data_IF_740617651967
#
_entry.id   IF_740617651967
#
_cell.length_a   1.000
_cell.length_b   1.000
_cell.length_c   1.000
_cell.angle_alpha   90.00
_cell.angle_beta   90.00
_cell.angle_gamma   90.00
#
_symmetry.space_group_name_H-M   'P 1'
#
loop_
_entity.id
_entity.type
_entity.pdbx_description
1 polymer ?
#
# COMPACT_ATOMS: atom_id res chain seq x y z
N UNK A 1 -12.80 28.18 -9.84
CA UNK A 1 -12.03 28.08 -8.81
C UNK A 1 -12.83 26.05 -8.63
N UNK A 2 -12.19 25.48 -8.16
CA UNK A 2 -13.03 23.91 -8.01
C UNK A 2 -12.79 23.80 -6.61
N UNK A 3 -14.46 24.20 -6.08
CA UNK A 3 -15.03 24.05 -4.73
C UNK A 3 -14.39 22.65 -4.15
N UNK A 4 -14.14 22.80 -2.68
CA UNK A 4 -13.63 21.85 -1.91
C UNK A 4 -14.65 21.09 -1.15
N UNK A 5 -14.71 19.96 -1.13
CA UNK A 5 -15.76 19.67 -0.47
C UNK A 5 -14.85 18.88 1.21
N UNK A 6 -15.33 18.91 1.68
CA UNK A 6 -15.68 18.51 3.36
C UNK A 6 -16.43 17.37 3.61
N UNK A 7 -15.93 16.33 3.48
CA UNK A 7 -16.68 15.15 4.63
C UNK A 7 -15.84 14.40 5.69
N UNK A 8 -17.15 13.64 6.46
CA UNK A 8 -16.73 12.09 7.47
C UNK A 8 -16.85 11.42 6.83
N UNK A 9 -15.70 11.15 6.74
CA UNK A 9 -15.62 8.85 6.18
C UNK A 9 -16.15 8.17 7.21
N UNK A 10 -16.81 7.63 6.85
CA UNK A 10 -17.83 6.55 7.45
C UNK A 10 -17.28 4.88 7.42
N UNK A 11 -16.81 4.86 6.34
CA UNK A 11 -16.51 3.43 5.53
C UNK A 11 -15.80 3.45 4.40
N UNK A 12 -15.26 2.41 4.23
CA UNK A 12 -13.99 2.35 3.23
C UNK A 12 -14.03 1.22 3.00
N UNK A 13 -13.85 0.69 1.80
CA UNK A 13 -13.43 -0.47 1.07
C UNK A 13 -12.53 -0.05 0.29
N UNK A 14 -11.24 -1.59 -0.26
CA UNK A 14 -10.39 -1.41 -0.99
C UNK A 14 -10.44 -2.85 -1.85
N UNK A 15 -9.93 -2.46 -3.25
CA UNK A 15 -9.79 -4.26 -3.98
C UNK A 15 -8.58 -3.68 -4.77
N UNK A 16 -8.14 -4.76 -5.57
CA UNK A 16 -7.18 -4.84 -6.92
C UNK A 16 -8.44 -5.07 -7.90
N UNK A 17 -8.20 -3.63 -8.96
CA UNK A 17 -8.96 -3.90 -10.06
C UNK A 17 -8.09 -4.67 -11.49
N UNK A 18 -8.86 -5.30 -11.90
CA UNK A 18 -7.66 -5.73 -13.31
C UNK A 18 -8.55 -5.51 -14.18
N UNK A 19 -7.94 -4.47 -15.50
CA UNK A 19 -8.33 -4.73 -16.88
C UNK A 19 -8.80 -5.58 -17.16
N UNK A 20 -10.14 -6.19 -17.36
CA UNK A 20 -10.32 -7.30 -18.08
C UNK A 20 -9.92 -7.44 -19.61
N UNK A 21 -8.82 -7.45 -20.25
CA UNK A 21 -8.01 -7.48 -21.18
C UNK A 21 -8.41 -9.19 -21.76
N UNK A 22 -9.20 -9.75 -22.00
CA UNK A 22 -9.38 -11.30 -21.99
C UNK A 22 -8.29 -11.51 -23.74
N UNK A 23 -8.14 -10.60 -24.57
CA UNK A 23 -6.78 -11.09 -25.70
C UNK A 23 -5.63 -10.56 -25.32
N UNK A 24 -4.90 -10.69 -23.67
CA UNK A 24 -3.42 -10.10 -23.54
C UNK A 24 -3.02 -11.32 -22.76
N UNK A 25 -2.05 -12.06 -23.69
CA UNK A 25 -1.52 -12.72 -22.90
C UNK A 25 -0.58 -12.02 -21.92
N UNK A 26 -0.36 -10.95 -21.73
CA UNK A 26 0.62 -9.93 -20.68
C UNK A 26 0.07 -10.38 -19.04
N UNK A 27 1.34 -9.90 -18.38
CA UNK A 27 0.84 -10.36 -16.99
C UNK A 27 -0.60 -8.91 -16.82
N UNK A 28 -1.96 -9.36 -16.16
CA UNK A 28 -3.01 -8.21 -15.51
C UNK A 28 -2.35 -7.23 -14.69
N UNK A 29 -2.44 -5.94 -15.27
CA UNK A 29 -2.27 -4.84 -14.88
C UNK A 29 -3.28 -4.26 -13.61
N UNK A 30 -3.17 -5.12 -12.44
CA UNK A 30 -4.07 -4.77 -11.33
C UNK A 30 -3.75 -3.01 -10.89
N UNK A 31 -4.56 -2.37 -10.59
CA UNK A 31 -4.75 -1.37 -10.08
C UNK A 31 -5.26 -1.11 -8.73
N UNK A 32 -4.53 -0.51 -7.72
CA UNK A 32 -4.97 -0.68 -6.61
C UNK A 32 -5.83 0.74 -6.51
N UNK A 33 -7.50 0.17 -5.73
CA UNK A 33 -8.81 1.17 -5.86
C UNK A 33 -8.71 1.19 -4.32
N UNK A 34 -9.13 2.62 -3.97
CA UNK A 34 -9.82 2.84 -2.52
C UNK A 34 -11.22 3.34 -2.59
N UNK A 35 -11.99 2.71 -2.02
CA UNK A 35 -13.25 3.04 -1.91
C UNK A 35 -13.60 4.12 -0.58
N UNK A 36 -14.17 5.03 -0.46
CA UNK A 36 -14.46 5.62 0.89
C UNK A 36 -16.03 6.16 0.72
N UNK A 37 -16.62 6.15 1.57
CA UNK A 37 -18.07 6.81 1.39
C UNK A 37 -18.21 7.41 3.11
N UNK A 38 -18.49 9.02 2.44
CA UNK A 38 -18.88 10.10 3.68
C UNK A 38 -20.27 11.11 3.87
N UNK A 39 -20.43 11.59 4.35
CA UNK A 39 -21.41 12.41 4.63
C UNK A 39 -20.57 13.66 5.10
N UNK A 40 -21.14 14.76 4.12
CA UNK A 40 -20.71 16.40 3.96
C UNK A 40 -21.54 16.88 5.57
N UNK A 41 -21.14 18.01 5.92
CA UNK A 41 -21.95 19.04 6.87
C UNK A 41 -23.15 19.10 6.79
N UNK A 42 -24.18 18.97 5.54
CA UNK A 42 -25.51 19.37 5.47
C UNK A 42 -25.68 18.08 4.66
N UNK A 43 -24.96 17.11 5.49
CA UNK A 43 -25.80 15.07 5.42
C UNK A 43 -26.44 15.08 4.42
N UNK A 44 -25.47 15.09 2.92
CA UNK A 44 -25.26 14.87 1.43
C UNK A 44 -24.39 13.49 1.76
N UNK A 45 -24.46 12.47 1.30
CA UNK A 45 -24.07 11.49 0.95
C UNK A 45 -23.33 11.44 0.09
N UNK A 46 -21.52 11.04 0.42
CA UNK A 46 -20.65 11.13 -0.73
C UNK A 46 -19.69 9.59 -0.42
N UNK A 47 -19.48 9.72 -2.28
CA UNK A 47 -18.98 7.95 -2.44
C UNK A 47 -17.41 8.86 -3.14
N UNK A 48 -15.94 8.23 -2.73
CA UNK A 48 -15.02 8.51 -3.36
C UNK A 48 -14.39 7.29 -3.89
N UNK A 49 -14.15 7.33 -5.12
CA UNK A 49 -13.24 6.54 -5.60
C UNK A 49 -12.19 6.77 -5.71
N UNK A 50 -10.89 6.67 -4.76
CA UNK A 50 -9.05 7.03 -4.94
C UNK A 50 -8.91 6.24 -6.00
N UNK A 51 -8.21 6.45 -6.31
CA UNK A 51 -7.13 5.68 -7.70
C UNK A 51 -5.52 5.79 -7.62
N UNK A 52 -4.59 5.63 -8.36
CA UNK A 52 -3.19 6.07 -8.14
C UNK A 52 -2.63 5.78 -6.82
N UNK A 53 -2.96 5.16 -5.95
CA UNK A 53 -2.31 4.93 -4.58
C UNK A 53 -1.46 3.72 -5.01
N UNK A 54 0.04 3.56 -4.29
CA UNK A 54 0.56 2.71 -4.26
C UNK A 54 0.65 2.43 -2.78
N UNK A 55 0.08 0.86 -2.39
CA UNK A 55 0.56 -0.03 -1.38
C UNK A 55 1.88 0.24 -0.62
N UNK A 56 1.91 0.51 0.15
CA UNK A 56 4.16 -0.10 0.66
C UNK A 56 3.96 -0.38 1.95
N UNK A 57 4.98 -1.16 2.31
CA UNK A 57 4.72 -1.69 3.47
C UNK A 57 6.27 -1.73 3.93
N UNK A 58 7.23 -1.40 5.36
CA UNK A 58 8.42 -1.65 5.74
C UNK A 58 8.68 -2.72 6.50
N UNK A 59 10.13 -3.33 6.04
CA UNK A 59 10.81 -4.43 6.69
C UNK A 59 11.98 -4.01 7.10
N UNK A 60 12.08 -4.49 7.90
CA UNK A 60 13.58 -4.45 8.86
C UNK A 60 14.62 -5.18 8.59
N UNK A 61 15.36 -4.32 8.08
CA UNK A 61 16.90 -4.41 7.45
C UNK A 61 18.05 -4.73 8.42
N UNK A 62 19.18 -5.72 9.05
CA UNK A 62 20.46 -5.58 9.38
C UNK A 62 21.01 -4.01 8.92
N UNK A 63 21.32 -3.06 10.36
CA UNK A 63 22.01 -1.70 9.49
C UNK A 63 23.23 -2.06 9.15
N UNK A 64 23.62 -2.93 9.36
CA UNK A 64 24.75 -3.45 8.41
C UNK A 64 24.83 -3.89 6.95
N UNK A 65 23.81 -3.91 6.59
CA UNK A 65 23.28 -3.73 4.93
C UNK A 65 23.89 -3.06 3.74
N UNK A 66 24.51 -2.83 3.05
CA UNK A 66 24.86 -2.13 2.08
C UNK A 66 23.53 -2.68 1.01
N UNK A 67 23.66 -1.70 0.15
CA UNK A 67 22.71 -2.07 -1.67
C UNK A 67 22.81 -3.03 -2.07
N UNK A 68 24.04 -3.93 -2.13
CA UNK A 68 24.09 -5.22 -2.58
C UNK A 68 23.78 -5.88 -1.87
N UNK A 69 23.62 -5.87 -0.51
CA UNK A 69 22.92 -7.07 0.03
C UNK A 69 21.29 -6.78 0.38
N UNK A 70 20.90 -5.75 0.59
CA UNK A 70 19.09 -5.48 0.16
C UNK A 70 18.83 -5.73 -1.35
N UNK A 71 19.72 -5.61 -2.34
CA UNK A 71 19.23 -6.19 -3.64
C UNK A 71 18.76 -7.53 -3.46
N UNK A 72 19.79 -8.00 -3.33
CA UNK A 72 19.86 -9.60 -3.18
C UNK A 72 18.79 -10.03 -1.99
N UNK A 73 18.17 -9.35 -0.90
CA UNK A 73 17.45 -9.71 -0.21
C UNK A 73 15.70 -9.78 -1.27
N UNK A 74 16.02 -7.86 -2.06
CA UNK A 74 14.74 -7.79 -2.47
C UNK A 74 14.34 -8.89 -3.86
N UNK A 75 15.53 -9.13 -4.44
CA UNK A 75 15.61 -10.35 -5.50
C UNK A 75 15.06 -11.68 -5.24
N UNK A 76 15.62 -12.23 -3.88
CA UNK A 76 15.26 -13.17 -3.69
C UNK A 76 13.27 -13.48 -2.68
N UNK A 77 13.28 -12.14 -2.06
CA UNK A 77 11.80 -12.02 -1.55
C UNK A 77 10.83 -12.06 -3.05
N UNK A 78 11.29 -11.53 -4.09
CA UNK A 78 10.53 -11.63 -5.16
C UNK A 78 10.60 -12.80 -5.99
N UNK A 79 11.03 -13.74 -5.86
CA UNK A 79 11.38 -15.08 -6.35
C UNK A 79 10.59 -15.94 -5.99
N UNK A 80 10.13 -15.85 -4.64
CA UNK A 80 9.49 -16.26 -3.78
C UNK A 80 7.96 -15.96 -3.60
N UNK A 81 7.48 -14.99 -4.36
CA UNK A 81 5.99 -14.75 -5.10
C UNK A 81 5.46 -15.75 -5.90
N UNK A 82 4.54 -16.02 -6.04
CA UNK A 82 3.82 -16.62 -7.05
C UNK A 82 3.55 -16.08 -8.51
N UNK A 83 4.16 -16.99 -9.51
CA UNK A 83 4.67 -16.17 -10.70
C UNK A 83 3.99 -15.01 -11.48
N UNK A 84 2.68 -14.82 -11.23
CA UNK A 84 1.76 -13.77 -11.87
C UNK A 84 1.81 -12.71 -11.47
N UNK A 85 2.95 -12.67 -10.21
CA UNK A 85 2.92 -11.22 -9.24
C UNK A 85 4.61 -11.34 -9.11
N UNK A 86 5.38 -11.52 -9.90
CA UNK A 86 6.89 -11.29 -9.79
C UNK A 86 7.20 -9.84 -10.07
N UNK A 87 6.46 -9.69 -11.03
CA UNK A 87 6.65 -7.72 -11.71
C UNK A 87 6.09 -6.88 -10.61
N UNK A 88 5.30 -7.04 -9.81
CA UNK A 88 4.32 -6.53 -9.60
C UNK A 88 4.98 -4.97 -8.27
N UNK A 89 6.40 -5.96 -7.53
CA UNK A 89 7.07 -4.70 -7.01
C UNK A 89 7.46 -3.41 -7.73
N UNK A 90 7.07 -2.84 -7.70
CA UNK A 90 7.36 -1.28 -8.54
C UNK A 90 8.69 -1.05 -8.13
N UNK A 91 8.60 -1.12 -6.33
CA UNK A 91 9.91 -0.06 -6.10
C UNK A 91 10.23 -0.52 -4.90
N UNK A 92 11.17 -0.14 -4.83
CA UNK A 92 12.14 -0.19 -3.70
C UNK A 92 13.05 0.59 -2.82
N UNK A 93 12.83 1.36 -1.24
CA UNK A 93 13.71 2.39 -0.74
C UNK A 93 14.26 2.19 0.06
N UNK A 94 15.53 2.22 0.73
CA UNK A 94 16.04 2.02 2.49
C UNK A 94 16.19 3.81 3.04
N UNK A 95 15.21 3.42 4.12
CA UNK A 95 14.52 4.73 4.94
C UNK A 95 15.10 4.00 5.96
N UNK A 96 15.50 5.47 6.97
CA UNK A 96 15.79 5.71 7.98
C UNK A 96 14.83 5.96 9.16
N UNK A 97 14.59 5.16 10.08
CA UNK A 97 13.51 5.48 10.76
C UNK A 97 14.09 5.62 11.92
N UNK A 98 13.59 6.69 13.14
CA UNK A 98 13.95 6.46 14.14
C UNK A 98 13.08 5.43 15.63
N UNK A 99 12.17 4.87 15.24
CA UNK A 99 11.24 4.18 15.88
C UNK A 99 10.69 2.75 15.26
N UNK A 100 11.30 1.84 16.11
CA UNK A 100 10.53 0.90 15.45
C UNK A 100 9.01 0.36 15.89
N UNK A 101 8.00 0.32 15.00
CA UNK A 101 6.82 0.52 15.34
C UNK A 101 6.61 -1.05 16.18
N UNK A 102 7.20 -1.57 16.19
CA UNK A 102 6.88 -2.90 17.15
C UNK A 102 7.36 -3.01 18.07
N UNK A 103 8.49 -1.66 18.48
CA UNK A 103 8.74 -1.12 20.02
C UNK A 103 8.17 -0.83 20.52
N UNK A 104 7.14 0.34 20.04
CA UNK A 104 5.98 1.15 20.49
C UNK A 104 5.15 -0.13 21.06
N UNK A 105 4.13 -0.53 19.94
CA UNK A 105 3.83 -1.64 20.43
C UNK A 105 3.91 -2.29 21.46
N UNK A 106 5.10 -3.38 21.63
CA UNK A 106 5.58 -3.99 23.11
C UNK A 106 5.49 -2.94 24.02
N UNK A 107 6.20 -1.90 24.33
CA UNK A 107 6.33 -0.94 25.38
C UNK A 107 4.24 -0.33 25.92
N UNK A 108 3.68 -0.67 25.13
CA UNK A 108 2.04 -0.50 25.33
C UNK A 108 1.62 -1.55 25.87
N UNK A 109 2.14 -2.51 25.37
CA UNK A 109 1.46 -3.96 26.09
C UNK A 109 2.23 -4.84 27.40
N UNK A 110 3.52 -3.59 27.83
CA UNK A 110 3.57 -4.11 28.91
C UNK A 110 3.60 -2.94 30.35
N UNK A 111 2.38 -2.18 29.78
CA UNK A 111 1.65 -1.07 30.59
C UNK A 111 0.71 -1.19 31.55
N UNK A 112 -0.29 -2.75 30.74
CA UNK A 112 -1.83 -3.47 31.37
C UNK A 112 -1.29 -3.97 32.32
#
# INVERSE_FOLDING_TARGET
MSENILLNVLDWNFYDECEDDEDSEEYEEASFVIEAFGKTKDDKSVYLKITDFTPYFFVEIPKTWEDRSVKKFIDYITSKVYGKYKCTLINYDVVKRSVNFMDLQRERNLNF
#
